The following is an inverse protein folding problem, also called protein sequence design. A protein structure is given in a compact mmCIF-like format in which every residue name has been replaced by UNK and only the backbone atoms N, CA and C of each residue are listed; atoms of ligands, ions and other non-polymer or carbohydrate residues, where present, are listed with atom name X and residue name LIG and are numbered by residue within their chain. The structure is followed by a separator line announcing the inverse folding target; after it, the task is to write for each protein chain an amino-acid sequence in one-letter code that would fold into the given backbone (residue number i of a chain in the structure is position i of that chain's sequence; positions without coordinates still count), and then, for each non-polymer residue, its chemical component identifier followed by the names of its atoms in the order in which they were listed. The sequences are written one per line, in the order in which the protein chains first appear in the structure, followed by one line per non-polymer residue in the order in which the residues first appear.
data_IF_108579121781
#
_entry.id   IF_108579121781
#
_cell.length_a   1.000
_cell.length_b   1.000
_cell.length_c   1.000
_cell.angle_alpha   90.00
_cell.angle_beta   90.00
_cell.angle_gamma   90.00
#
_symmetry.space_group_name_H-M   'P 1'
#
loop_
_entity.id
_entity.type
_entity.pdbx_description
1 polymer ?
#
# COMPACT_ATOMS: atom_id res chain seq x y z
N UNK A 1 2.73 0.77 -12.34
CA UNK A 1 2.27 -0.01 -10.67
C UNK A 1 2.17 1.77 -9.98
N UNK A 2 1.08 1.95 -9.15
CA UNK A 2 0.81 2.68 -8.98
C UNK A 2 0.02 3.45 -9.31
N UNK A 3 -0.28 5.04 -9.49
CA UNK A 3 -0.87 6.20 -10.00
C UNK A 3 -1.25 5.81 -11.68
N UNK A 4 -0.54 5.83 -12.19
CA UNK A 4 -0.05 5.63 -13.54
C UNK A 4 -0.69 4.50 -13.72
N UNK A 5 -1.37 3.51 -13.27
CA UNK A 5 -2.10 2.59 -13.68
C UNK A 5 -3.07 2.45 -13.36
N UNK A 6 -4.26 3.85 -13.00
CA UNK A 6 -5.87 3.90 -12.61
C UNK A 6 -6.25 4.09 -13.88
N UNK A 7 -5.69 4.68 -15.15
CA UNK A 7 -6.48 5.56 -15.90
C UNK A 7 -6.60 3.87 -17.04
N UNK A 8 -7.54 4.09 -17.84
CA UNK A 8 -7.57 3.07 -18.80
C UNK A 8 -6.21 3.50 -19.90
N UNK A 9 -6.01 2.31 -20.03
CA UNK A 9 -4.13 2.69 -20.69
C UNK A 9 -5.09 3.54 -22.10
N UNK A 10 -4.26 5.10 -23.01
CA UNK A 10 -4.94 5.13 -24.05
C UNK A 10 -4.38 4.75 -25.50
N UNK A 11 -3.60 3.64 -25.37
CA UNK A 11 -2.92 2.41 -26.29
C UNK A 11 -3.64 0.86 -25.79
N UNK A 12 -3.48 0.39 -26.79
CA UNK A 12 -4.39 -0.72 -26.95
C UNK A 12 -3.20 -1.73 -26.81
N UNK A 13 -2.99 -2.21 -25.08
CA UNK A 13 -2.25 -3.29 -25.08
C UNK A 13 -3.27 -4.79 -25.33
N UNK A 14 -2.33 -5.78 -25.46
CA UNK A 14 -2.71 -6.91 -25.90
C UNK A 14 -3.50 -7.71 -24.19
N UNK A 15 -3.18 -7.06 -23.04
CA UNK A 15 -3.31 -7.63 -21.81
C UNK A 15 -2.91 -6.44 -20.83
N UNK A 16 -3.71 -6.46 -20.02
CA UNK A 16 -3.62 -5.59 -19.12
C UNK A 16 -3.16 -6.25 -17.52
N UNK A 17 -2.36 -6.42 -16.39
CA UNK A 17 -2.39 -7.38 -15.09
C UNK A 17 -2.43 -6.63 -14.10
N UNK A 18 -3.56 -6.60 -13.24
CA UNK A 18 -3.17 -5.95 -11.69
C UNK A 18 -2.40 -6.68 -11.13
N UNK A 19 -1.13 -6.96 -10.75
CA UNK A 19 -0.14 -7.55 -10.20
C UNK A 19 -0.59 -7.84 -8.88
N UNK A 20 -1.42 -6.62 -8.04
CA UNK A 20 -2.12 -6.54 -6.61
C UNK A 20 -2.94 -8.15 -6.66
N UNK A 21 -3.98 -8.07 -7.50
CA UNK A 21 -4.69 -8.80 -7.81
C UNK A 21 -4.19 -10.27 -8.15
N UNK A 22 -3.21 -10.65 -9.09
CA UNK A 22 -3.02 -11.44 -9.76
C UNK A 22 -1.94 -13.05 -8.37
N UNK A 23 -1.28 -11.87 -7.05
CA UNK A 23 -1.04 -11.56 -6.14
C UNK A 23 -1.92 -12.25 -4.94
N UNK A 24 -3.26 -11.72 -4.68
CA UNK A 24 -3.99 -12.52 -4.42
C UNK A 24 -4.41 -13.52 -4.44
N UNK A 25 -4.63 -13.57 -5.87
CA UNK A 25 -5.40 -14.95 -6.40
C UNK A 25 -3.74 -16.13 -6.19
N UNK A 26 -2.71 -15.81 -6.58
CA UNK A 26 -1.80 -16.86 -5.91
C UNK A 26 -1.65 -17.00 -4.76
N UNK A 27 -1.33 -16.41 -3.96
CA UNK A 27 -1.10 -16.04 -2.18
C UNK A 27 -2.26 -16.39 -1.01
N UNK A 28 -3.33 -15.88 -1.61
CA UNK A 28 -4.49 -15.29 -0.35
C UNK A 28 -4.30 -14.41 0.21
N UNK A 29 -3.05 -13.42 0.22
CA UNK A 29 -3.15 -12.49 1.27
C UNK A 29 -2.70 -11.26 0.47
N UNK A 30 -3.27 -10.09 1.11
CA UNK A 30 -2.77 -8.50 0.10
C UNK A 30 -1.15 -8.35 0.12
N UNK A 31 -1.07 -7.41 -1.12
CA UNK A 31 0.22 -7.08 -1.58
C UNK A 31 0.27 -5.30 -0.61
N UNK A 32 1.62 -5.51 -0.14
CA UNK A 32 1.98 -4.54 0.28
C UNK A 32 3.16 -3.50 -0.42
N UNK A 33 2.58 -2.84 -1.32
CA UNK A 33 3.32 -1.63 -1.89
C UNK A 33 4.66 -0.85 -1.45
N UNK A 34 4.05 -0.27 -0.33
CA UNK A 34 4.85 0.82 0.44
C UNK A 34 4.13 0.63 1.64
N UNK A 35 5.32 0.78 2.89
CA UNK A 35 5.40 1.76 3.92
C UNK A 35 5.98 2.66 4.55
N UNK A 36 5.60 3.20 5.74
CA UNK A 36 6.41 4.24 6.48
C UNK A 36 7.26 3.60 6.95
N UNK A 37 8.52 4.01 7.05
CA UNK A 37 10.10 2.88 7.68
C UNK A 37 10.97 4.26 8.20
N UNK A 38 11.18 3.76 9.51
CA UNK A 38 12.58 4.49 10.19
C UNK A 38 13.20 3.69 10.72
N UNK A 39 14.90 4.11 10.45
CA UNK A 39 15.96 3.72 11.24
C UNK A 39 15.59 3.32 13.06
N UNK A 40 16.16 2.04 13.49
CA UNK A 40 16.09 1.22 14.93
C UNK A 40 16.38 2.82 15.73
N UNK A 41 16.90 3.31 15.31
CA UNK A 41 18.19 4.57 16.48
C UNK A 41 17.18 5.73 16.23
N UNK A 42 16.14 5.79 15.83
CA UNK A 42 15.24 6.88 15.67
C UNK A 42 13.85 7.19 16.56
N UNK A 43 13.78 7.73 17.35
CA UNK A 43 12.71 8.09 18.21
C UNK A 43 11.13 8.36 17.43
N UNK A 44 10.27 7.54 17.04
CA UNK A 44 9.66 7.78 16.20
C UNK A 44 7.97 7.49 16.63
N UNK A 45 7.60 7.55 18.07
CA UNK A 45 6.22 7.75 18.61
C UNK A 45 5.26 8.92 18.23
N UNK A 46 5.56 9.92 18.17
CA UNK A 46 4.99 11.02 17.97
C UNK A 46 4.98 11.72 16.72
N UNK A 47 5.70 10.87 16.28
CA UNK A 47 5.82 10.84 14.35
C UNK A 47 4.13 9.72 14.07
N UNK A 48 4.49 8.97 14.05
CA UNK A 48 3.93 7.80 14.13
C UNK A 48 2.44 7.93 14.60
N UNK A 49 2.51 8.80 15.38
CA UNK A 49 0.92 9.29 15.91
C UNK A 49 0.07 10.33 14.57
N UNK A 50 1.23 11.32 14.30
CA UNK A 50 0.99 12.18 13.50
C UNK A 50 0.48 11.97 12.36
N UNK A 51 1.42 10.76 11.49
CA UNK A 51 0.85 10.06 10.30
C UNK A 51 -0.24 9.35 10.32
N UNK A 52 -0.77 8.71 11.47
CA UNK A 52 -1.61 7.97 11.85
C UNK A 52 -3.24 8.71 11.94
N UNK A 53 -2.98 9.58 12.47
CA UNK A 53 -3.99 10.95 12.40
C UNK A 53 -4.45 11.61 11.07
N UNK A 54 -3.16 11.91 10.45
CA UNK A 54 -3.01 12.25 9.24
C UNK A 54 -4.14 11.32 7.87
N UNK A 55 -3.60 10.23 8.16
CA UNK A 55 -4.23 9.07 7.42
C UNK A 55 -5.83 8.73 7.67
N UNK A 56 -5.50 8.55 9.14
CA UNK A 56 -7.10 8.96 9.08
C UNK A 56 -7.87 9.88 9.20
N UNK A 57 -7.53 11.02 8.71
CA UNK A 57 -8.47 12.11 8.29
C UNK A 57 -8.29 12.36 6.85
N UNK A 58 -7.44 11.80 6.13
CA UNK A 58 -7.39 11.44 4.77
C UNK A 58 -8.16 10.34 3.97
N UNK A 59 -8.44 9.28 5.21
CA UNK A 59 -9.58 8.31 4.74
C UNK A 59 -10.90 9.25 4.98
N UNK A 60 -11.12 9.86 6.01
CA UNK A 60 -12.45 10.40 6.40
C UNK A 60 -13.00 11.67 5.13
N UNK A 61 -11.91 11.82 4.35
CA UNK A 61 -11.95 12.49 3.36
C UNK A 61 -11.86 12.57 1.47
N UNK A 62 -11.86 11.53 1.53
CA UNK A 62 -11.23 10.69 0.33
C UNK A 62 -12.34 11.18 -1.31
N UNK A 63 -13.04 11.87 -0.85
CA UNK A 63 -14.13 12.34 -1.55
C UNK A 63 -13.52 13.80 -2.22
N UNK A 64 -13.47 14.72 -1.31
CA UNK A 64 -12.57 15.95 -1.62
C UNK A 64 -11.00 15.63 -2.06
N UNK A 65 -10.29 14.89 -1.56
CA UNK A 65 -9.44 14.57 -1.94
C UNK A 65 -9.09 13.76 -3.63
N UNK A 66 -10.31 13.14 -4.16
CA UNK A 66 -10.75 12.61 -5.40
C UNK A 66 -11.00 13.95 -5.77
N UNK A 67 -11.98 14.61 -5.99
CA UNK A 67 -12.25 15.88 -6.53
C UNK A 67 -10.77 16.89 -6.77
N UNK A 68 -10.02 16.91 -5.54
CA UNK A 68 -8.60 18.20 -6.17
C UNK A 68 -7.68 17.11 -7.02
N UNK A 69 -7.52 16.05 -6.78
CA UNK A 69 -6.23 15.49 -7.33
C UNK A 69 -6.84 14.97 -9.01
N UNK A 70 -7.97 14.55 -9.07
CA UNK A 70 -8.36 13.52 -10.25
C UNK A 70 -8.00 14.05 -11.74
N UNK A 71 -8.01 15.11 -11.77
CA UNK A 71 -7.71 15.97 -13.08
C UNK A 71 -5.69 16.30 -13.29
N UNK A 72 -5.38 16.19 -12.23
CA UNK A 72 -3.62 16.36 -12.22
C UNK A 72 -3.57 14.94 -12.65
N UNK A 73 -3.85 13.50 -12.19
CA UNK A 73 -3.64 12.79 -13.12
C UNK A 73 -4.39 11.89 -14.39
N UNK A 74 -4.99 13.04 -14.87
CA UNK A 74 -5.69 12.52 -15.95
C UNK A 74 -6.77 11.57 -15.62
N UNK A 75 -7.66 11.68 -14.19
CA UNK A 75 -8.94 10.70 -14.00
C UNK A 75 -10.12 11.49 -13.91
N UNK A 76 -11.01 11.04 -14.07
CA UNK A 76 -12.46 11.05 -13.66
C UNK A 76 -12.56 10.99 -11.84
N UNK A 77 -13.34 12.39 -11.60
CA UNK A 77 -13.14 12.14 -9.55
C UNK A 77 -13.55 10.62 -9.30
N UNK A 78 -14.69 9.87 -9.89
CA UNK A 78 -15.43 8.77 -9.76
C UNK A 78 -14.14 7.87 -9.66
N UNK A 79 -13.58 7.46 -10.83
CA UNK A 79 -12.48 6.75 -11.05
C UNK A 79 -11.19 6.81 -9.40
N UNK A 80 -10.92 8.00 -9.71
CA UNK A 80 -9.66 8.46 -8.41
C UNK A 80 -10.54 8.15 -7.15
N UNK A 81 -12.00 8.25 -6.79
CA UNK A 81 -11.96 7.97 -5.68
C UNK A 81 -12.31 6.42 -5.25
N UNK A 82 -12.90 6.00 -6.22
CA UNK A 82 -12.58 4.41 -6.20
C UNK A 82 -11.11 3.82 -5.86
N UNK A 83 -10.60 4.30 -6.78
CA UNK A 83 -9.06 3.37 -6.63
C UNK A 83 -8.26 4.00 -4.97
N UNK A 84 -8.98 5.47 -4.55
CA UNK A 84 -8.32 5.24 -3.22
C UNK A 84 -9.19 4.84 -2.11
N UNK A 85 -10.38 4.16 -2.15
CA UNK A 85 -11.34 3.66 -1.38
C UNK A 85 -11.25 2.30 -1.72
N UNK A 86 -11.39 1.64 -2.85
CA UNK A 86 -11.69 0.30 -3.39
C UNK A 86 -10.35 -0.10 -3.15
N UNK A 87 -9.34 0.03 -3.97
CA UNK A 87 -8.09 -0.84 -3.91
C UNK A 87 -7.41 -0.30 -3.64
N UNK A 88 -6.84 0.86 -2.34
CA UNK A 88 -6.06 0.81 -1.46
C UNK A 88 -5.96 0.65 -0.20
N UNK A 89 -5.42 -0.23 0.99
CA UNK A 89 -5.56 -0.43 1.91
C UNK A 89 -4.71 0.17 2.45
N UNK A 90 -5.22 1.24 3.70
CA UNK A 90 -3.61 2.25 4.11
C UNK A 90 -2.99 1.43 5.83
N UNK A 91 -3.61 0.35 6.09
CA UNK A 91 -3.56 -0.12 7.17
C UNK A 91 -2.85 -0.91 7.23
N UNK A 92 -1.66 -1.71 8.09
CA UNK A 92 -0.79 -2.36 8.06
C UNK A 92 -0.99 -4.14 9.41
N UNK A 93 -1.72 -4.42 9.24
CA UNK A 93 -2.78 -5.33 10.05
C UNK A 93 -1.82 -6.78 10.19
N UNK A 94 -2.47 -7.98 10.34
CA UNK A 94 -1.69 -9.04 10.37
C UNK A 94 -1.52 -9.72 8.95
N UNK A 95 -2.68 -9.50 8.25
CA UNK A 95 -2.81 -10.03 7.05
C UNK A 95 -1.80 -9.54 5.69
N UNK A 96 -1.61 -8.20 5.95
CA UNK A 96 0.02 -7.49 5.28
C UNK A 96 0.70 -7.68 5.65
N UNK A 97 1.07 -8.18 7.17
CA UNK A 97 2.63 -8.88 8.18
C UNK A 97 2.64 -10.10 7.15
N UNK A 98 1.49 -10.73 6.89
CA UNK A 98 2.10 -12.11 6.41
C UNK A 98 2.51 -12.02 4.97
N UNK A 99 1.25 -11.41 4.27
CA UNK A 99 1.73 -11.26 2.69
C UNK A 99 2.87 -10.28 2.41
N UNK A 100 3.81 -9.40 3.22
CA UNK A 100 5.12 -8.99 3.29
C UNK A 100 6.21 -10.37 3.47
N UNK A 101 5.68 -10.67 4.71
CA UNK A 101 6.52 -11.63 5.06
C UNK A 101 6.60 -12.93 3.92
N UNK A 102 5.34 -13.41 3.42
CA UNK A 102 5.47 -14.22 1.98
C UNK A 102 6.19 -13.93 1.18
N UNK A 103 5.69 -12.31 0.69
CA UNK A 103 6.68 -11.61 -0.72
C UNK A 103 8.03 -11.90 0.12
N UNK A 104 8.88 -11.33 1.01
CA UNK A 104 10.14 -11.94 1.00
C UNK A 104 10.75 -13.03 0.96
N UNK A 105 10.21 -14.40 1.58
CA UNK A 105 10.37 -15.47 1.50
C UNK A 105 10.58 -16.19 -0.04
N UNK A 106 9.59 -15.64 -0.78
CA UNK A 106 10.24 -15.82 -2.47
C UNK A 106 11.18 -15.20 -2.67
N UNK A 107 11.12 -13.94 -2.44
CA UNK A 107 12.37 -12.63 -2.70
C UNK A 107 13.40 -13.26 -2.74
N UNK A 108 13.67 -14.42 -1.13
CA UNK A 108 14.66 -14.42 -1.35
C UNK A 108 15.62 -15.94 -1.58
N UNK A 109 14.27 -17.03 -1.63
CA UNK A 109 14.44 -18.30 -2.57
C UNK A 109 14.62 -18.23 -3.77
N UNK A 110 14.73 -16.68 -4.28
CA UNK A 110 15.03 -16.85 -6.01
C UNK A 110 16.17 -15.93 -5.92
N UNK A 111 16.80 -15.55 -4.87
CA UNK A 111 17.55 -14.51 -4.74
C UNK A 111 17.55 -13.18 -5.24
N UNK A 112 16.48 -12.93 -5.25
CA UNK A 112 15.93 -11.34 -5.21
C UNK A 112 15.95 -10.11 -4.13
N UNK A 113 16.39 -10.72 -2.80
CA UNK A 113 16.64 -10.18 -1.94
C UNK A 113 17.29 -10.52 -1.10
N UNK A 114 18.20 -10.01 -0.38
CA UNK A 114 19.41 -10.52 0.84
C UNK A 114 18.76 -11.69 1.96
N UNK A 115 19.32 -12.19 2.59
CA UNK A 115 18.66 -13.46 3.55
C UNK A 115 19.23 -12.63 5.10
N UNK A 116 18.21 -13.03 6.17
CA UNK A 116 18.78 -12.46 7.46
C UNK A 116 18.05 -10.89 7.71
N UNK A 117 17.23 -10.73 6.78
CA UNK A 117 16.59 -9.23 6.94
C UNK A 117 14.76 -9.87 8.44
N UNK A 118 15.27 -9.60 8.96
CA UNK A 118 14.04 -9.92 10.80
C UNK A 118 13.67 -8.48 10.39
N UNK A 119 12.40 -8.19 9.39
CA UNK A 119 11.50 -7.20 9.53
C UNK A 119 10.59 -6.94 11.25
N UNK A 120 11.57 -6.80 12.21
CA UNK A 120 11.09 -6.08 13.44
C UNK A 120 10.28 -5.04 12.81
N UNK A 121 9.05 -5.28 12.56
CA UNK A 121 8.36 -3.96 12.52
C UNK A 121 8.03 -3.54 14.06
N UNK A 122 7.69 -2.72 14.27
CA UNK A 122 7.62 -2.11 15.59
C UNK A 122 5.75 -2.26 15.75
N UNK A 123 5.57 -3.17 16.73
CA UNK A 123 4.10 -3.05 16.90
C UNK A 123 3.54 -1.86 18.10
N UNK A 124 2.46 -1.83 17.18
CA UNK A 124 1.69 -0.69 17.84
C UNK A 124 1.43 -0.98 19.33
N UNK A 125 1.59 -0.06 20.46
CA UNK A 125 1.60 -0.33 21.50
C UNK A 125 0.12 -0.41 22.17
N UNK A 126 -0.29 -1.64 22.31
CA UNK A 126 -1.56 -2.00 22.65
C UNK A 126 -1.94 -0.73 24.02
N UNK A 127 -2.36 -0.28 24.14
CA UNK A 127 -2.85 0.37 25.28
C UNK A 127 -3.45 0.03 25.89
N UNK A 128 -3.49 -0.38 27.32
CA UNK A 128 -4.18 -1.00 28.42
C UNK A 128 -5.51 -0.64 28.74
#
# INVERSE_FOLDING_TARGET
IGDRAIGSPHERFEAVWDLGNEWVGFSGLPFVFAMWVARQDVETESLAMVLSETRNRGEANLAAIAAAESASHGLTVPQCLTYLRDNLHYHFGPQERLGLSTFYRYSTSLGLAPIGFDCELATEGVLS
#
